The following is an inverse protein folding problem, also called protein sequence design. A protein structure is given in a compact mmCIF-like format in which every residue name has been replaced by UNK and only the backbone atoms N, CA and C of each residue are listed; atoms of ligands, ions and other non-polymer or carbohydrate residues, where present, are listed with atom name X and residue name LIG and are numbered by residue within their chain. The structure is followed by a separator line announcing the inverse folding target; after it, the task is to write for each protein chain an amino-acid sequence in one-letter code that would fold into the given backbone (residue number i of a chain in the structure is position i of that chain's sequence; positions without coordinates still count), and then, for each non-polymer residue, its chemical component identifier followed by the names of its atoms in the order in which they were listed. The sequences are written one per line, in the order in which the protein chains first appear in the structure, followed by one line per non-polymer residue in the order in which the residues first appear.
data_IF_074757303307
#
_entry.id   IF_074757303307
#
_cell.length_a   1.000
_cell.length_b   1.000
_cell.length_c   1.000
_cell.angle_alpha   90.00
_cell.angle_beta   90.00
_cell.angle_gamma   90.00
#
_symmetry.space_group_name_H-M   'P 1'
#
loop_
_entity.id
_entity.type
_entity.pdbx_description
1 polymer ?
#
# COMPACT_ATOMS: atom_id res chain seq x y z
N UNK A 1 -4.77 -25.22 -3.09
CA UNK A 1 -3.33 -24.70 -3.68
C UNK A 1 -2.99 -23.87 -3.21
N UNK A 2 -0.97 -24.09 -3.29
CA UNK A 2 0.07 -23.72 -2.69
C UNK A 2 -0.26 -22.29 -3.02
N UNK A 3 0.37 -21.47 -2.16
CA UNK A 3 0.25 -19.49 -2.18
C UNK A 3 1.82 -19.37 -2.06
N UNK A 4 2.04 -18.69 -3.52
CA UNK A 4 3.87 -18.34 -3.47
C UNK A 4 3.72 -17.44 -3.15
N UNK A 5 3.24 -16.38 -3.38
CA UNK A 5 2.85 -14.53 -2.88
C UNK A 5 1.61 -14.19 -2.42
N UNK A 6 1.80 -13.29 -1.75
CA UNK A 6 0.80 -12.81 -1.12
C UNK A 6 0.96 -11.36 -1.89
N UNK A 7 -0.18 -10.53 -2.56
CA UNK A 7 -0.43 -8.82 -2.53
C UNK A 7 -1.49 -8.61 -2.21
N UNK A 8 -0.93 -7.31 -1.14
CA UNK A 8 -2.37 -7.03 -0.41
C UNK A 8 -2.20 -5.22 -0.71
N UNK A 9 -3.54 -4.66 -0.82
CA UNK A 9 -3.61 -3.25 -0.19
C UNK A 9 -3.21 -2.67 0.72
N UNK A 10 -2.95 -1.81 1.03
CA UNK A 10 -2.57 -1.48 2.35
C UNK A 10 -4.00 -0.94 3.23
N UNK A 11 -4.58 0.61 2.94
CA UNK A 11 -5.77 0.95 3.67
C UNK A 11 -7.00 0.32 3.59
N UNK A 12 -7.71 -0.03 4.89
CA UNK A 12 -8.89 -0.64 4.59
C UNK A 12 -8.38 -2.07 4.35
N UNK A 13 -7.09 -2.83 4.37
CA UNK A 13 -7.27 -4.00 3.93
C UNK A 13 -6.17 -4.59 5.41
N UNK A 14 -5.13 -3.89 5.39
CA UNK A 14 -4.01 -4.24 6.67
C UNK A 14 -4.11 -3.42 7.67
N UNK A 15 -4.23 -2.19 7.39
CA UNK A 15 -4.59 -0.88 7.93
C UNK A 15 -6.33 -0.84 8.23
N UNK A 16 -7.10 -0.32 9.63
CA UNK A 16 -8.22 -0.01 9.35
C UNK A 16 -8.65 1.60 8.70
N UNK A 17 -9.17 1.60 8.08
CA UNK A 17 -9.75 3.14 7.62
C UNK A 17 -10.35 3.71 8.84
N UNK A 18 -9.69 4.33 9.50
CA UNK A 18 -10.03 5.53 10.96
C UNK A 18 -11.27 5.76 10.14
N UNK A 19 -12.61 5.32 10.58
CA UNK A 19 -13.72 6.29 10.73
C UNK A 19 -13.81 7.12 11.62
N UNK A 20 -13.53 8.40 10.79
CA UNK A 20 -13.65 9.95 11.40
C UNK A 20 -13.56 9.65 13.30
N UNK A 21 -12.56 9.62 13.41
CA UNK A 21 -12.37 9.57 14.95
C UNK A 21 -12.19 11.53 14.93
N UNK A 22 -12.61 12.18 15.44
CA UNK A 22 -12.20 13.62 15.92
C UNK A 22 -10.75 13.70 16.58
N UNK A 23 -10.42 12.90 17.15
CA UNK A 23 -9.04 12.85 18.14
C UNK A 23 -7.94 12.73 16.74
N UNK A 24 -7.49 14.05 16.40
CA UNK A 24 -5.99 14.55 16.11
C UNK A 24 -4.61 13.87 16.53
N UNK A 25 -4.50 12.63 16.91
CA UNK A 25 -3.27 11.50 17.17
C UNK A 25 -3.02 11.09 16.02
N UNK A 26 -2.17 11.05 15.26
CA UNK A 26 -1.00 10.46 14.60
C UNK A 26 -1.01 9.08 14.60
N UNK A 27 -2.00 8.29 15.55
CA UNK A 27 -1.78 6.77 15.94
C UNK A 27 -2.67 5.76 15.56
N UNK A 28 -3.94 6.34 14.14
CA UNK A 28 -4.68 5.63 13.24
C UNK A 28 -3.81 4.84 11.94
N UNK A 29 -3.03 5.37 11.28
CA UNK A 29 -2.47 4.96 9.95
C UNK A 29 -1.68 3.37 10.20
N UNK A 30 -2.03 2.83 11.26
CA UNK A 30 -0.71 1.58 11.46
C UNK A 30 -1.39 0.52 11.04
N UNK A 31 -0.92 -0.41 10.95
CA UNK A 31 -1.26 -2.17 11.22
C UNK A 31 -1.42 -2.35 12.52
N UNK A 32 -2.33 -3.13 13.17
CA UNK A 32 -2.74 -3.63 14.41
C UNK A 32 -1.17 -4.32 14.71
N UNK A 33 -0.37 -4.36 15.94
CA UNK A 33 0.63 -5.11 16.27
C UNK A 33 0.86 -7.29 15.79
N UNK A 34 -0.78 -7.52 16.13
CA UNK A 34 -1.03 -8.72 16.05
C UNK A 34 -1.28 -9.04 14.36
N UNK A 35 -1.41 -8.48 13.47
CA UNK A 35 -1.21 -8.81 12.21
C UNK A 35 -0.15 -8.14 11.73
N UNK A 36 0.62 -7.53 11.65
CA UNK A 36 2.04 -7.26 11.39
C UNK A 36 3.06 -8.44 11.47
N UNK A 37 2.97 -8.56 13.23
CA UNK A 37 3.73 -9.98 13.54
C UNK A 37 3.84 -11.33 12.77
N UNK A 38 2.23 -11.24 12.58
CA UNK A 38 1.97 -12.34 11.28
C UNK A 38 2.61 -12.51 10.04
N UNK A 39 2.32 -10.77 9.71
CA UNK A 39 2.47 -10.64 8.12
C UNK A 39 4.34 -10.93 8.10
N UNK A 40 5.01 -10.52 9.12
CA UNK A 40 6.41 -10.08 9.13
C UNK A 40 6.90 -12.05 9.22
N UNK A 41 6.25 -12.68 10.07
CA UNK A 41 6.45 -14.23 10.03
C UNK A 41 6.25 -15.09 8.46
N UNK A 42 5.34 -14.31 7.88
CA UNK A 42 5.10 -15.55 6.44
C UNK A 42 5.93 -14.57 5.74
N UNK A 43 6.21 -12.98 5.32
CA UNK A 43 7.22 -12.68 4.61
C UNK A 43 8.80 -13.34 4.82
N UNK A 44 9.15 -13.70 5.81
CA UNK A 44 10.29 -14.39 6.40
C UNK A 44 10.27 -16.28 5.30
N UNK A 45 9.40 -16.64 4.81
CA UNK A 45 8.54 -17.57 4.19
C UNK A 45 8.37 -17.44 2.44
N UNK A 46 7.19 -16.94 2.37
CA UNK A 46 7.00 -16.70 1.14
C UNK A 46 7.07 -14.90 0.60
N UNK A 47 6.74 -14.72 -0.54
CA UNK A 47 7.24 -12.90 -0.71
C UNK A 47 5.73 -12.30 -0.81
N UNK A 48 5.79 -10.89 -0.13
CA UNK A 48 4.81 -10.32 0.58
C UNK A 48 5.23 -8.78 -0.23
N UNK A 49 3.61 -8.22 -1.10
CA UNK A 49 4.09 -7.25 -1.74
C UNK A 49 3.15 -6.55 -1.50
N UNK A 50 3.01 -4.94 -1.97
CA UNK A 50 1.83 -3.79 -1.12
C UNK A 50 1.60 -3.14 -2.65
N UNK A 51 0.24 -3.19 -2.72
CA UNK A 51 -0.15 -2.86 -3.74
C UNK A 51 -1.21 -1.53 -3.47
N UNK A 52 -0.91 -0.48 -3.45
CA UNK A 52 -1.50 0.91 -3.11
C UNK A 52 -1.55 2.61 -3.59
N UNK A 53 -2.82 3.31 -3.48
CA UNK A 53 -2.84 4.29 -3.70
C UNK A 53 -1.96 4.99 -3.44
N UNK A 54 -1.10 4.77 -2.18
CA UNK A 54 -0.34 5.92 -1.29
C UNK A 54 1.35 5.49 -2.58
N UNK A 55 2.08 6.75 -1.90
CA UNK A 55 3.34 6.63 -2.26
C UNK A 55 4.21 6.37 -1.98
N UNK A 56 5.59 6.00 -1.79
CA UNK A 56 6.64 5.35 -1.25
C UNK A 56 6.90 5.83 0.23
N UNK A 57 7.19 7.02 0.54
CA UNK A 57 7.20 7.93 1.39
C UNK A 57 6.51 7.49 2.92
N UNK A 58 5.28 7.29 2.48
CA UNK A 58 4.02 6.41 3.53
C UNK A 58 4.27 5.44 3.75
N UNK A 59 4.27 4.46 2.75
CA UNK A 59 4.43 3.12 2.62
C UNK A 59 5.79 2.38 2.99
N UNK A 60 6.78 3.06 2.62
CA UNK A 60 7.93 1.98 3.22
C UNK A 60 8.24 2.28 4.75
N UNK A 61 7.70 3.54 5.42
CA UNK A 61 8.37 3.23 6.76
C UNK A 61 7.06 2.33 7.80
N UNK A 62 6.27 2.12 6.78
CA UNK A 62 5.12 1.11 7.51
C UNK A 62 4.84 -0.43 7.06
N UNK A 63 5.64 -0.73 6.08
CA UNK A 63 5.33 -1.94 5.46
C UNK A 63 6.57 -2.78 5.08
N UNK A 64 7.78 -2.53 6.26
CA UNK A 64 9.14 -3.35 6.17
C UNK A 64 9.25 -4.31 5.97
N UNK A 65 7.83 -5.15 6.04
CA UNK A 65 7.89 -6.71 5.32
C UNK A 65 7.58 -6.71 4.32
N UNK A 66 7.82 -5.65 3.41
CA UNK A 66 6.89 -6.11 2.01
C UNK A 66 8.78 -6.35 0.90
N UNK A 67 8.83 -7.22 0.08
CA UNK A 67 9.48 -7.53 -0.59
C UNK A 67 9.01 -6.37 -1.76
N UNK A 68 7.83 -6.19 -2.73
CA UNK A 68 7.97 -5.32 -3.41
C UNK A 68 6.84 -3.68 -2.88
N UNK A 69 6.94 -2.91 -3.29
CA UNK A 69 6.21 -1.51 -3.43
C UNK A 69 5.63 -1.32 -4.52
N UNK A 70 4.53 -1.36 -4.79
CA UNK A 70 3.42 -1.15 -5.55
C UNK A 70 2.95 0.06 -5.51
N UNK A 71 3.66 1.72 -5.87
CA UNK A 71 2.95 2.89 -5.16
C UNK A 71 2.59 3.68 -5.91
N UNK A 72 1.64 4.44 -5.80
CA UNK A 72 0.36 5.47 -6.68
C UNK A 72 -0.19 4.44 -8.13
N UNK A 73 -0.90 3.44 -6.96
CA UNK A 73 -1.38 2.39 -8.44
C UNK A 73 -0.44 2.33 -9.26
N UNK A 74 0.40 1.52 -8.99
CA UNK A 74 1.47 1.24 -10.09
C UNK A 74 2.19 1.97 -11.00
N UNK A 75 1.98 3.33 -10.69
CA UNK A 75 3.06 4.62 -11.47
C UNK A 75 4.58 4.04 -11.37
N UNK A 76 4.72 3.78 -9.61
CA UNK A 76 6.29 3.39 -9.48
C UNK A 76 6.20 2.39 -8.84
N UNK A 77 6.83 1.40 -9.04
CA UNK A 77 7.41 -0.16 -8.59
C UNK A 77 8.56 -0.13 -8.01
N UNK A 78 8.40 -0.25 -6.70
CA UNK A 78 10.13 -0.24 -6.13
C UNK A 78 10.63 -1.82 -5.32
N UNK A 79 11.73 -2.42 -5.94
CA UNK A 79 11.97 -3.57 -5.23
C UNK A 79 12.76 -3.86 -4.45
N UNK A 80 12.52 -4.15 -2.89
CA UNK A 80 12.82 -3.94 -1.75
C UNK A 80 13.84 -5.02 -1.29
N UNK A 81 15.28 -4.79 -1.28
CA UNK A 81 16.48 -5.64 -0.36
C UNK A 81 15.92 -5.46 1.14
N UNK A 82 15.94 -7.13 1.66
CA UNK A 82 15.40 -7.24 3.36
C UNK A 82 16.71 -7.75 3.37
N UNK A 83 17.54 -6.79 4.76
CA UNK A 83 18.73 -7.56 5.62
C UNK A 83 18.16 -8.64 6.62
N UNK A 84 18.81 -9.65 6.57
CA UNK A 84 18.26 -10.64 7.31
C UNK A 84 18.57 -10.70 8.57
N UNK A 85 17.26 -10.23 9.77
CA UNK A 85 17.57 -10.26 11.44
C UNK A 85 18.55 -11.46 12.00
N UNK A 86 18.93 -12.48 11.41
CA UNK A 86 20.06 -13.27 12.15
C UNK A 86 21.13 -12.52 12.08
N UNK A 87 21.48 -12.32 11.22
CA UNK A 87 23.03 -11.07 10.57
C UNK A 87 22.63 -10.41 11.75
N UNK A 88 22.18 -9.26 11.94
CA UNK A 88 22.25 -8.26 13.19
C UNK A 88 22.27 -8.48 14.54
N UNK A 89 21.95 -9.85 15.11
CA UNK A 89 22.04 -10.48 15.94
C UNK A 89 23.37 -10.81 16.60
N UNK A 90 23.70 -11.83 15.36
CA UNK A 90 24.83 -12.39 15.54
C UNK A 90 26.57 -11.11 15.38
N UNK A 91 26.23 -10.25 14.52
CA UNK A 91 27.41 -9.19 14.77
C UNK A 91 27.75 -8.32 16.39
N UNK A 92 26.76 -8.70 17.26
CA UNK A 92 26.70 -8.06 18.64
C UNK A 92 26.82 -9.24 19.32
N UNK A 93 26.68 -10.28 19.07
CA UNK A 93 27.46 -11.51 19.57
C UNK A 93 28.76 -12.01 19.84
N UNK A 94 29.34 -11.68 18.78
CA UNK A 94 30.80 -11.78 18.50
C UNK A 94 31.60 -10.19 19.24
N UNK A 95 31.55 -9.49 20.24
CA UNK A 95 32.27 -8.47 21.01
C UNK A 95 32.36 -8.53 22.27
N UNK A 96 32.05 -9.65 22.72
CA UNK A 96 32.12 -10.23 24.56
C UNK A 96 32.87 -11.05 25.23
N UNK A 97 33.72 -11.54 23.98
CA UNK A 97 34.49 -12.80 24.69
C UNK A 97 35.90 -12.06 24.78
N UNK A 98 36.49 -11.11 25.51
CA UNK A 98 37.74 -11.11 26.04
C UNK A 98 38.17 -9.86 27.16
N UNK A 99 38.47 -10.37 28.61
CA UNK A 99 39.15 -9.59 29.69
C UNK A 99 37.74 -9.49 30.67
N UNK A 100 38.05 -10.09 31.97
CA UNK A 100 37.96 -10.08 33.37
C UNK A 100 38.04 -8.58 34.18
N UNK A 101 37.45 -8.38 34.95
CA UNK A 101 37.41 -7.39 36.03
C UNK A 101 36.13 -6.20 36.06
N UNK A 102 35.62 -5.79 36.02
CA UNK A 102 34.96 -5.00 36.95
C UNK A 102 33.33 -4.54 36.81
N UNK A 103 32.95 -4.69 38.14
CA UNK A 103 31.49 -4.04 38.80
C UNK A 103 30.41 -3.44 37.99
N UNK A 104 29.06 -3.72 37.86
CA UNK A 104 28.11 -3.01 37.61
C UNK A 104 27.97 -1.84 36.36
N UNK A 105 27.48 -2.65 34.94
CA UNK A 105 26.36 -1.75 34.51
C UNK A 105 25.21 -2.85 33.61
N UNK A 106 24.08 -2.84 34.31
CA UNK A 106 22.76 -3.57 33.83
C UNK A 106 22.51 -2.58 32.76
N UNK A 107 23.23 -2.33 31.31
CA UNK A 107 22.31 -1.64 30.22
C UNK A 107 22.19 -2.89 29.50
N UNK A 108 21.15 -4.14 29.57
CA UNK A 108 20.12 -4.76 28.92
C UNK A 108 19.54 -3.46 27.74
N UNK A 109 20.21 -2.88 26.83
CA UNK A 109 20.13 -2.11 25.52
C UNK A 109 18.73 -3.03 24.87
N UNK A 110 17.41 -3.04 25.32
CA UNK A 110 16.32 -3.77 24.99
C UNK A 110 16.38 -2.73 23.42
N UNK A 111 17.24 -3.14 22.23
CA UNK A 111 16.89 -2.94 20.99
C UNK A 111 15.10 -2.19 20.59
N UNK A 112 14.67 -1.62 20.93
CA UNK A 112 13.04 -1.25 20.94
C UNK A 112 12.82 -2.20 19.18
N UNK A 113 11.70 -3.36 19.08
CA UNK A 113 11.50 -3.77 17.40
C UNK A 113 11.45 -2.76 16.40
N UNK A 114 11.52 -1.20 16.85
CA UNK A 114 11.09 0.04 15.82
C UNK A 114 12.73 0.31 14.89
N UNK A 115 13.39 0.62 16.57
CA UNK A 115 14.86 0.85 16.24
C UNK A 115 15.46 -0.03 14.71
N UNK A 116 15.55 -1.49 15.15
CA UNK A 116 15.88 -2.11 14.12
C UNK A 116 15.23 -2.45 12.56
N UNK A 117 13.70 -2.18 12.75
CA UNK A 117 13.04 -1.63 11.34
C UNK A 117 13.86 -0.90 10.27
N UNK A 118 14.29 0.40 11.37
CA UNK A 118 14.62 1.24 10.17
C UNK A 118 16.08 1.08 9.27
N UNK A 119 16.51 0.29 9.72
CA UNK A 119 18.10 -0.25 9.46
C UNK A 119 17.64 -1.61 8.36
N UNK A 120 16.65 -1.72 7.78
CA UNK A 120 16.73 -3.29 7.48
C UNK A 120 16.20 -3.38 6.00
N UNK A 121 16.24 -2.24 5.28
CA UNK A 121 15.34 -2.05 3.69
C UNK A 121 16.23 -1.13 3.11
N UNK A 122 16.74 -1.31 2.19
CA UNK A 122 16.91 -0.54 1.11
C UNK A 122 16.14 -0.49 -0.77
N UNK A 123 16.30 0.40 -0.95
CA UNK A 123 15.61 0.10 -2.45
C UNK A 123 16.76 -0.43 -3.65
N UNK A 124 16.71 -1.74 -4.69
CA UNK A 124 17.22 -2.32 -5.32
C UNK A 124 16.72 -1.49 -6.43
N UNK A 125 15.51 -1.31 -6.59
CA UNK A 125 15.41 -0.80 -8.14
C UNK A 125 13.93 -0.30 -7.64
N UNK A 126 13.88 0.90 -8.97
CA UNK A 126 12.92 1.49 -8.95
C UNK A 126 12.31 1.48 -10.50
N UNK A 127 11.37 1.08 -10.64
CA UNK A 127 10.66 1.01 -12.20
C UNK A 127 9.37 2.20 -12.23
N UNK A 128 9.40 2.68 -13.07
CA UNK A 128 8.59 3.55 -13.38
C UNK A 128 7.70 2.89 -15.36
N UNK A 129 6.77 2.53 -15.57
CA UNK A 129 6.73 2.39 -16.90
C UNK A 129 6.26 2.93 -17.69
N UNK A 130 5.73 4.40 -17.25
CA UNK A 130 5.73 5.57 -18.28
C UNK A 130 6.59 6.10 -18.69
N UNK A 131 6.50 6.77 -19.78
CA UNK A 131 7.42 8.06 -20.44
C UNK A 131 7.76 8.68 -19.16
N UNK A 132 9.35 9.46 -18.61
CA UNK A 132 9.21 10.26 -17.56
C UNK A 132 9.12 11.20 -17.48
N UNK A 133 9.65 12.06 -19.14
CA UNK A 133 8.86 13.13 -20.00
C UNK A 133 7.61 13.55 -19.69
N UNK A 134 6.64 12.71 -20.08
CA UNK A 134 5.56 12.72 -20.27
C UNK A 134 4.85 13.22 -18.45
N UNK A 135 5.50 12.16 -17.42
CA UNK A 135 5.19 12.50 -16.11
C UNK A 135 5.66 13.57 -15.71
N UNK A 136 6.93 14.42 -15.77
CA UNK A 136 7.21 15.64 -15.29
C UNK A 136 6.12 16.31 -15.82
N UNK A 137 5.91 16.28 -17.25
CA UNK A 137 5.09 17.30 -17.60
C UNK A 137 3.53 17.98 -17.08
N UNK A 138 3.03 16.90 -16.66
CA UNK A 138 1.68 16.17 -15.91
C UNK A 138 2.03 16.49 -14.47
N UNK A 139 3.26 16.44 -14.31
CA UNK A 139 3.77 16.85 -12.67
C UNK A 139 3.69 18.23 -12.14
N UNK A 140 4.19 19.29 -13.11
CA UNK A 140 3.78 20.48 -12.94
C UNK A 140 2.22 21.05 -13.28
N UNK A 141 1.37 20.01 -14.23
CA UNK A 141 0.15 20.51 -14.46
C UNK A 141 -0.78 19.92 -13.00
N UNK A 142 -0.42 18.70 -12.26
CA UNK A 142 -1.14 18.48 -11.39
C UNK A 142 -0.89 19.43 -9.89
N UNK A 143 0.51 19.93 -9.92
CA UNK A 143 0.76 20.85 -8.99
C UNK A 143 -0.05 22.01 -9.38
N UNK A 144 -0.34 22.81 -10.44
CA UNK A 144 -1.05 24.02 -10.48
C UNK A 144 -2.29 23.84 -9.74
N UNK A 145 -2.53 22.38 -10.44
CA UNK A 145 -4.67 21.47 -10.06
C UNK A 145 -4.56 21.74 -8.61
N UNK A 146 -3.64 21.71 -7.94
CA UNK A 146 -3.78 20.62 -6.79
C UNK A 146 -3.82 22.60 -5.96
N UNK A 147 -2.97 23.21 -6.48
CA UNK A 147 -3.02 25.10 -5.64
C UNK A 147 -4.13 25.55 -6.06
N UNK A 148 -4.72 25.42 -7.30
CA UNK A 148 -6.10 25.83 -7.78
C UNK A 148 -7.34 25.82 -7.26
N UNK A 149 -7.01 23.84 -6.61
CA UNK A 149 -8.29 23.56 -6.02
C UNK A 149 -8.27 23.95 -4.61
N UNK A 150 -6.91 23.97 -4.31
CA UNK A 150 -7.06 24.00 -2.46
C UNK A 150 -7.59 25.78 -2.79
N UNK A 151 -7.17 26.89 -3.36
CA UNK A 151 -7.89 28.31 -3.28
C UNK A 151 -9.28 28.14 -3.78
N UNK A 152 -9.55 27.67 -4.22
CA UNK A 152 -11.21 27.19 -4.55
C UNK A 152 -12.37 26.64 -3.41
N UNK A 153 -11.57 25.95 -2.95
CA UNK A 153 -12.33 24.76 -2.05
C UNK A 153 -11.67 24.74 -0.77
N UNK A 154 -11.59 25.92 0.37
CA UNK A 154 -10.88 25.51 1.41
C UNK A 154 -11.33 24.69 2.25
N UNK A 155 -12.64 23.74 2.32
CA UNK A 155 -12.90 22.50 3.06
C UNK A 155 -12.40 21.62 2.59
N UNK A 156 -11.26 21.19 1.76
CA UNK A 156 -10.87 20.10 1.23
C UNK A 156 -9.15 19.78 1.23
N UNK A 157 -9.11 18.78 1.75
CA UNK A 157 -7.91 18.39 1.62
C UNK A 157 -7.19 17.64 0.40
N UNK A 158 -6.01 18.16 0.11
CA UNK A 158 -4.95 17.92 -0.90
C UNK A 158 -3.79 16.70 -0.45
N UNK A 159 -4.05 15.85 -0.62
CA UNK A 159 -2.82 14.68 -0.43
C UNK A 159 -1.40 15.11 -2.21
N UNK A 160 -0.55 15.10 -1.76
CA UNK A 160 -0.01 15.41 -3.35
C UNK A 160 1.11 13.83 -2.76
N UNK A 161 1.39 13.45 -4.04
CA UNK A 161 1.85 11.81 -4.01
C UNK A 161 3.42 12.19 -4.97
N UNK A 162 4.05 11.95 -4.34
CA UNK A 162 5.72 11.93 -5.17
C UNK A 162 6.31 10.98 -5.79
N UNK A 163 6.60 10.77 -6.32
CA UNK A 163 7.77 9.17 -6.43
C UNK A 163 8.97 9.16 -5.62
N UNK A 164 9.58 7.99 -5.60
CA UNK A 164 10.70 7.77 -4.42
C UNK A 164 11.68 8.56 -3.99
N UNK A 165 12.30 9.12 -5.43
CA UNK A 165 13.11 10.52 -5.06
C UNK A 165 12.50 12.01 -4.79
N UNK A 166 11.01 11.98 -4.24
CA UNK A 166 10.13 13.23 -4.55
C UNK A 166 10.11 14.26 -5.85
N UNK A 167 10.90 13.50 -6.94
CA UNK A 167 10.93 14.58 -8.22
C UNK A 167 10.16 15.25 -8.71
N UNK A 168 8.50 13.83 -8.88
CA UNK A 168 8.01 14.09 -9.60
C UNK A 168 6.58 13.73 -8.77
N UNK A 169 5.77 14.91 -9.03
CA UNK A 169 4.33 14.73 -8.45
C UNK A 169 3.32 13.83 -9.58
N UNK A 170 3.32 12.51 -8.84
CA UNK A 170 2.54 11.46 -9.85
C UNK A 170 0.90 11.44 -9.89
N UNK A 171 0.56 12.41 -8.87
CA UNK A 171 -0.56 12.20 -8.34
C UNK A 171 -1.17 13.18 -7.32
N UNK A 172 -2.55 13.49 -7.33
CA UNK A 172 -3.03 13.92 -5.78
C UNK A 172 -4.50 13.58 -5.21
N UNK A 173 -4.63 13.46 -4.19
CA UNK A 173 -6.11 12.76 -3.78
C UNK A 173 -6.64 14.42 -3.04
N UNK A 174 -7.84 14.33 -3.78
CA UNK A 174 -9.04 15.40 -3.19
C UNK A 174 -9.67 14.98 -2.24
N UNK A 175 -9.47 15.20 -0.85
CA UNK A 175 -10.02 14.07 0.30
C UNK A 175 -10.89 15.05 0.96
N UNK A 176 -12.08 14.44 1.69
CA UNK A 176 -13.31 15.09 1.94
C UNK A 176 -13.70 14.29 3.48
N UNK A 177 -13.13 13.30 3.76
CA UNK A 177 -13.05 12.80 4.99
C UNK A 177 -13.61 13.48 6.32
N UNK A 178 -13.27 14.80 6.42
CA UNK A 178 -12.94 15.58 7.21
C UNK A 178 -14.45 16.10 7.50
N UNK A 179 -14.97 16.03 6.65
CA UNK A 179 -16.34 16.78 6.27
C UNK A 179 -17.62 15.70 6.87
N UNK A 180 -18.17 16.15 7.61
CA UNK A 180 -19.63 15.31 7.79
C UNK A 180 -20.50 14.84 6.86
N UNK A 181 -20.80 15.61 6.50
CA UNK A 181 -21.56 15.40 4.98
C UNK A 181 -21.22 15.16 3.54
N UNK A 182 -19.89 14.40 3.22
CA UNK A 182 -19.01 14.40 2.93
C UNK A 182 -19.44 14.32 1.14
N UNK A 183 -20.48 13.18 1.23
CA UNK A 183 -21.21 12.93 -0.03
C UNK A 183 -22.05 13.84 -0.65
N UNK A 184 -22.47 14.55 0.51
CA UNK A 184 -23.49 15.88 -0.14
C UNK A 184 -22.24 17.14 -0.35
N UNK A 185 -21.37 16.81 -0.12
CA UNK A 185 -20.75 18.37 -0.68
C UNK A 185 -19.59 17.74 -1.81
N UNK A 186 -19.57 16.38 -1.90
CA UNK A 186 -18.39 15.74 -3.14
C UNK A 186 -19.43 15.57 -4.72
N UNK A 187 -20.57 15.65 -4.04
CA UNK A 187 -21.53 15.57 -5.36
C UNK A 187 -21.99 17.34 -5.86
N UNK A 188 -21.76 17.85 -5.15
CA UNK A 188 -21.81 19.54 -5.59
C UNK A 188 -20.57 20.11 -5.91
N UNK A 189 -19.58 19.39 -5.58
CA UNK A 189 -18.43 20.06 -5.94
C UNK A 189 -17.54 19.02 -6.71
N UNK A 190 -18.03 17.89 -6.81
CA UNK A 190 -17.26 17.15 -8.02
C UNK A 190 -17.46 17.79 -9.77
N UNK A 191 -18.85 18.26 -9.80
CA UNK A 191 -19.07 18.87 -11.53
C UNK A 191 -17.82 19.88 -11.71
N UNK A 192 -17.82 20.78 -10.86
CA UNK A 192 -16.89 21.43 -11.12
C UNK A 192 -15.28 21.23 -11.05
N UNK A 193 -15.18 20.34 -10.50
CA UNK A 193 -13.86 19.97 -10.50
C UNK A 193 -13.30 19.08 -11.36
N UNK A 194 -14.36 18.00 -12.02
CA UNK A 194 -14.17 17.69 -13.15
C UNK A 194 -13.65 19.11 -14.26
N UNK A 195 -14.79 20.08 -14.87
CA UNK A 195 -14.88 20.77 -15.03
C UNK A 195 -13.20 22.18 -15.12
N UNK A 196 -12.91 21.66 -14.01
CA UNK A 196 -11.60 22.74 -13.71
C UNK A 196 -10.36 22.00 -14.41
N UNK A 197 -10.40 20.63 -13.96
CA UNK A 197 -9.56 19.51 -14.77
C UNK A 197 -9.55 19.33 -16.13
N UNK A 198 -10.88 19.43 -16.27
CA UNK A 198 -10.76 19.72 -18.08
C UNK A 198 -10.07 20.56 -18.86
N UNK A 199 -10.21 21.99 -18.02
CA UNK A 199 -9.59 23.05 -18.98
C UNK A 199 -8.44 23.16 -18.61
N UNK A 200 -7.76 22.79 -17.33
CA UNK A 200 -6.39 22.61 -17.35
C UNK A 200 -5.95 21.32 -18.37
N UNK A 201 -6.56 20.79 -18.55
CA UNK A 201 -5.73 19.24 -19.78
C UNK A 201 -6.20 20.40 -20.85
N UNK A 202 -7.35 21.22 -21.68
CA UNK A 202 -7.43 22.10 -22.32
C UNK A 202 -6.05 22.51 -23.28
N UNK A 203 -5.78 23.33 -21.52
CA UNK A 203 -4.70 25.09 -21.87
C UNK A 203 -3.71 24.45 -22.39
N UNK A 204 -3.00 22.76 -21.45
CA UNK A 204 -1.88 22.05 -21.98
C UNK A 204 -1.97 21.23 -23.16
N UNK A 205 -1.35 21.39 -23.97
CA UNK A 205 -1.04 21.02 -25.80
C UNK A 205 -0.71 19.70 -25.81
N UNK A 206 -0.62 18.65 -24.90
CA UNK A 206 -0.16 17.51 -24.99
C UNK A 206 -0.15 16.28 -24.25
N UNK A 207 -1.20 15.97 -22.76
CA UNK A 207 -1.49 15.39 -21.77
C UNK A 207 -2.59 14.95 -20.81
N UNK A 208 -2.68 13.75 -20.94
CA UNK A 208 -4.49 13.87 -20.73
C UNK A 208 -3.97 13.56 -18.48
N UNK A 209 -4.91 14.06 -18.18
CA UNK A 209 -4.64 13.34 -16.42
C UNK A 209 -5.65 12.77 -16.65
N UNK A 210 -5.58 11.42 -15.50
CA UNK A 210 -6.64 10.15 -15.22
C UNK A 210 -6.98 10.61 -14.20
N UNK A 211 -8.59 10.61 -14.12
CA UNK A 211 -8.81 10.87 -12.71
C UNK A 211 -10.11 9.65 -12.63
N UNK A 212 -10.27 9.27 -11.05
CA UNK A 212 -10.55 8.54 -10.47
C UNK A 212 -11.24 8.97 -9.51
N UNK A 213 -12.60 8.23 -9.99
CA UNK A 213 -13.80 8.96 -8.83
C UNK A 213 -14.05 7.54 -8.13
N UNK A 214 -14.57 7.31 -6.77
CA UNK A 214 -15.63 6.22 -6.50
C UNK A 214 -16.63 6.74 -5.26
N UNK A 215 -17.93 5.47 -5.88
CA UNK A 215 -19.31 5.75 -5.37
C UNK A 215 -19.26 5.66 -3.78
N UNK A 216 -18.24 5.00 -3.20
CA UNK A 216 -18.44 4.94 -1.69
C UNK A 216 -17.63 5.54 -0.52
N UNK A 217 -16.55 6.12 -1.81
CA UNK A 217 -15.54 6.56 -0.97
C UNK A 217 -15.28 8.21 -0.91
N UNK A 218 -14.85 8.54 0.06
CA UNK A 218 -14.79 10.46 0.31
C UNK A 218 -13.65 10.84 -0.41
N UNK A 219 -12.94 10.03 -1.53
CA UNK A 219 -12.11 10.60 -2.42
C UNK A 219 -12.42 10.73 -3.94
N UNK A 220 -11.56 12.01 -4.64
CA UNK A 220 -11.66 11.84 -5.94
C UNK A 220 -9.92 11.90 -6.40
N UNK A 221 -9.20 11.04 -7.11
CA UNK A 221 -8.28 10.85 -7.11
C UNK A 221 -7.41 11.73 -8.92
N UNK A 222 -6.45 12.18 -9.34
CA UNK A 222 -5.96 12.53 -10.10
C UNK A 222 -4.36 12.34 -9.96
N UNK A 223 -4.29 11.52 -11.64
CA UNK A 223 -2.68 10.86 -11.60
C UNK A 223 -2.16 11.58 -13.18
N UNK A 224 -1.13 10.96 -13.11
CA UNK A 224 -0.07 12.14 -13.83
C UNK A 224 -0.37 11.22 -15.20
N UNK A 225 -0.52 9.89 -15.19
CA UNK A 225 -1.43 9.06 -16.01
C UNK A 225 -2.04 7.95 -15.88
N UNK A 226 -2.35 6.99 -16.85
CA UNK A 226 -3.53 5.96 -16.68
C UNK A 226 -2.95 4.95 -15.89
N UNK A 227 -3.71 4.88 -14.71
CA UNK A 227 -3.79 3.87 -13.80
C UNK A 227 -4.24 3.16 -13.22
N UNK A 228 -4.17 2.26 -12.47
CA UNK A 228 -5.13 1.54 -11.80
C UNK A 228 -4.87 0.04 -11.16
N UNK A 229 -5.14 -0.90 -10.31
CA UNK A 229 -4.66 -1.92 -8.90
C UNK A 229 -4.09 -2.98 -10.47
N UNK A 230 -5.25 -3.28 -11.03
CA UNK A 230 -4.57 -4.72 -12.22
C UNK A 230 -3.51 -4.40 -12.71
N UNK A 231 -3.37 -3.11 -12.92
CA UNK A 231 -1.80 -2.59 -14.15
C UNK A 231 -0.46 -2.90 -13.05
N UNK A 232 -0.96 -2.02 -11.56
CA UNK A 232 -0.31 -2.29 -10.43
C UNK A 232 0.55 -3.85 -10.21
N UNK A 233 -0.79 -4.51 -9.86
CA UNK A 233 -0.67 -6.03 -9.80
C UNK A 233 0.24 -6.97 -10.94
N UNK A 234 -0.25 -6.46 -12.53
CA UNK A 234 0.51 -6.78 -13.50
C UNK A 234 2.31 -6.50 -13.46
N UNK A 235 2.65 -5.21 -12.59
CA UNK A 235 3.83 -4.99 -12.66
C UNK A 235 4.44 -5.62 -11.40
N UNK A 236 3.65 -5.54 -10.93
CA UNK A 236 4.55 -6.22 -9.53
C UNK A 236 4.83 -7.79 -9.76
N UNK A 237 4.00 -8.34 -10.22
CA UNK A 237 3.77 -9.79 -10.72
C UNK A 237 5.50 -9.67 -11.71
N UNK A 238 5.44 -9.05 -12.82
CA UNK A 238 6.78 -8.87 -13.67
C UNK A 238 7.79 -8.86 -12.75
N UNK A 239 8.07 -7.81 -11.59
CA UNK A 239 8.97 -7.60 -10.94
C UNK A 239 9.77 -9.08 -10.32
N UNK A 240 8.32 -9.75 -9.14
CA UNK A 240 8.62 -10.86 -8.77
C UNK A 240 9.13 -11.94 -9.44
N UNK A 241 8.70 -12.09 -11.14
CA UNK A 241 9.14 -13.11 -11.86
C UNK A 241 10.76 -12.65 -12.10
N UNK A 242 11.26 -11.57 -12.16
CA UNK A 242 12.73 -11.62 -12.45
C UNK A 242 13.34 -11.63 -11.52
N UNK A 243 12.97 -11.83 -10.24
CA UNK A 243 14.31 -12.02 -9.08
C UNK A 243 13.89 -13.28 -9.09
N UNK A 244 12.49 -14.74 -9.41
CA UNK A 244 12.60 -16.32 -9.25
C UNK A 244 12.81 -16.25 -10.84
N UNK A 245 14.02 -15.70 -11.54
CA UNK A 245 14.64 -16.43 -12.95
C UNK A 245 14.37 -18.07 -13.10
N UNK A 246 14.81 -18.60 -11.60
CA UNK A 246 15.50 -19.75 -11.49
C UNK A 246 14.18 -21.02 -11.60
N UNK A 247 12.97 -20.33 -11.18
CA UNK A 247 11.95 -21.33 -11.55
C UNK A 247 10.84 -21.17 -12.53
N UNK A 248 10.68 -21.47 -13.59
CA UNK A 248 10.06 -21.36 -14.68
C UNK A 248 8.58 -21.46 -14.35
N UNK A 249 8.08 -22.05 -13.07
CA UNK A 249 6.79 -22.15 -12.86
C UNK A 249 6.27 -20.45 -12.98
N UNK A 250 4.59 -20.84 -12.96
CA UNK A 250 3.89 -19.74 -12.65
C UNK A 250 3.74 -19.81 -11.56
N UNK A 251 3.51 -18.18 -10.31
CA UNK A 251 3.39 -18.17 -9.04
C UNK A 251 1.96 -18.15 -8.87
N UNK A 252 1.37 -18.75 -7.74
CA UNK A 252 0.16 -18.57 -7.21
C UNK A 252 0.41 -17.40 -6.63
N UNK A 253 -0.85 -16.79 -6.77
CA UNK A 253 -0.34 -15.32 -5.89
C UNK A 253 -2.36 -15.22 -5.22
N UNK A 254 -2.40 -14.98 -3.79
CA UNK A 254 -3.23 -14.48 -3.21
C UNK A 254 -3.27 -12.91 -2.98
N UNK A 255 -4.94 -12.07 -3.50
CA UNK A 255 -4.62 -11.14 -3.37
C UNK A 255 -5.20 -10.64 -2.21
N UNK A 256 -5.17 -9.37 -1.66
CA UNK A 256 -6.02 -8.75 -0.10
C UNK A 256 -6.21 -7.60 -0.50
N UNK A 257 -7.75 -7.10 -0.05
CA UNK A 257 -8.27 -5.65 -0.92
C UNK A 257 -9.70 -5.50 -0.30
N UNK A 258 -10.26 -4.28 -0.29
CA UNK A 258 -11.66 -3.74 0.76
C UNK A 258 -12.33 -2.65 0.27
N UNK A 259 -11.53 -2.76 -1.50
CA UNK A 259 -12.31 -1.59 -2.16
C UNK A 259 -12.66 -1.77 -3.53
N UNK A 260 -13.95 -0.82 -4.27
CA UNK A 260 -13.54 -1.49 -5.42
C UNK A 260 -12.59 -0.87 -6.28
N UNK A 261 -11.62 -0.38 -5.78
CA UNK A 261 -10.79 -0.05 -6.71
C UNK A 261 -9.54 -1.51 -7.13
N UNK A 262 -9.59 -2.43 -6.17
CA UNK A 262 -9.37 -4.02 -5.70
C UNK A 262 -10.02 -4.64 -6.77
N UNK A 263 -10.95 -4.43 -7.66
CA UNK A 263 -11.65 -5.47 -8.29
C UNK A 263 -10.83 -5.16 -9.85
N UNK A 264 -9.78 -4.79 -10.24
CA UNK A 264 -9.28 -5.15 -10.95
C UNK A 264 -7.84 -6.35 -11.25
N UNK A 265 -7.65 -6.14 -9.80
CA UNK A 265 -6.59 -6.97 -9.12
C UNK A 265 -6.85 -8.60 -8.60
N UNK A 266 -8.78 -8.33 -7.80
CA UNK A 266 -9.33 -9.35 -7.53
C UNK A 266 -9.47 -10.77 -8.77
N UNK A 267 -9.65 -9.80 -10.08
CA UNK A 267 -9.64 -10.83 -11.26
C UNK A 267 -8.47 -11.31 -11.96
N UNK A 268 -7.10 -11.05 -11.58
CA UNK A 268 -6.09 -11.61 -11.70
C UNK A 268 -5.11 -12.08 -11.21
N UNK A 269 -5.71 -12.48 -9.79
CA UNK A 269 -5.56 -13.19 -8.37
C UNK A 269 -6.06 -15.00 -8.39
N UNK A 270 -5.14 -15.78 -8.19
CA UNK A 270 -5.73 -16.97 -8.29
C UNK A 270 -6.42 -17.44 -7.01
N UNK A 271 -6.14 -16.66 -6.09
CA UNK A 271 -6.73 -16.54 -5.05
C UNK A 271 -7.65 -14.48 -4.45
N UNK A 272 -8.55 -14.60 -4.24
CA UNK A 272 -8.63 -13.24 -4.37
C UNK A 272 -9.93 -13.38 -2.54
N UNK A 273 -9.62 -12.43 -1.75
CA UNK A 273 -9.99 -12.40 -0.89
C UNK A 273 -10.35 -10.65 -0.46
N UNK A 274 -11.59 -10.26 -0.25
CA UNK A 274 -12.40 -9.06 0.23
C UNK A 274 -11.71 -8.94 1.63
N UNK A 275 -11.26 -7.87 2.00
CA UNK A 275 -11.88 -7.24 3.75
C UNK A 275 -12.72 -6.45 4.07
N UNK A 276 -13.45 -7.08 4.93
CA UNK A 276 -14.76 -6.29 5.21
C UNK A 276 -14.59 -5.68 6.49
N UNK A 277 -14.41 -3.83 6.82
CA UNK A 277 -14.33 -3.67 8.19
C UNK A 277 -16.09 -3.26 8.91
N UNK A 278 -16.89 -3.09 8.04
CA UNK A 278 -18.42 -3.15 8.43
C UNK A 278 -19.16 -4.11 7.68
N UNK A 279 -20.09 -4.58 8.16
CA UNK A 279 -21.17 -5.47 7.47
C UNK A 279 -22.23 -4.70 6.78
N UNK A 280 -22.07 -3.54 7.10
CA UNK A 280 -23.18 -2.41 6.32
C UNK A 280 -22.47 -1.54 4.98
N UNK A 281 -21.26 -1.53 5.05
CA UNK A 281 -20.98 -1.00 3.89
C UNK A 281 -20.32 -2.23 3.10
N UNK A 282 -21.01 -3.32 2.30
CA UNK A 282 -21.03 -4.30 1.05
C UNK A 282 -20.50 -2.80 -0.11
N UNK A 283 -19.32 -2.72 -0.25
CA UNK A 283 -18.75 -2.32 -1.73
C UNK A 283 -18.83 -3.59 -2.22
N UNK A 284 -19.19 -3.58 -3.91
CA UNK A 284 -19.57 -4.38 -5.02
C UNK A 284 -18.13 -5.00 -5.29
N UNK A 285 -17.61 -6.09 -3.70
CA UNK A 285 -15.86 -6.74 -4.50
C UNK A 285 -16.48 -7.90 -5.32
N UNK A 286 -16.04 -7.84 -6.44
CA UNK A 286 -15.06 -8.92 -7.28
C UNK A 286 -14.54 -10.12 -7.06
N UNK A 287 -14.16 -10.30 -5.98
CA UNK A 287 -13.63 -10.92 -4.86
C UNK A 287 -13.95 -12.53 -5.02
N UNK A 288 -13.45 -13.73 -4.74
CA UNK A 288 -13.82 -14.67 -4.63
C UNK A 288 -13.87 -15.17 -2.92
N UNK A 289 -13.50 -14.39 -2.25
CA UNK A 289 -13.66 -14.68 -0.62
C UNK A 289 -14.03 -13.53 0.39
N UNK A 290 -14.62 -13.29 1.82
CA UNK A 290 -14.82 -12.21 2.02
C UNK A 290 -14.51 -12.96 3.61
N UNK A 291 -13.54 -11.54 4.50
CA UNK A 291 -13.41 -11.80 5.93
C UNK A 291 -13.71 -10.82 5.90
N UNK A 292 -13.46 -10.10 7.76
CA UNK A 292 -13.78 -9.37 8.43
C UNK A 292 -12.53 -9.45 8.71
N UNK A 293 -12.02 -7.92 8.71
CA UNK A 293 -10.89 -7.37 9.59
C UNK A 293 -10.47 -7.58 10.65
N UNK A 294 -11.55 -7.65 11.50
CA UNK A 294 -10.88 -8.65 13.10
C UNK A 294 -10.54 -9.50 12.82
N UNK A 295 -10.72 -10.64 11.89
CA UNK A 295 -10.71 -12.12 11.19
C UNK A 295 -9.24 -12.31 10.68
N UNK A 296 -9.08 -11.14 10.00
CA UNK A 296 -7.78 -11.67 8.81
C UNK A 296 -6.45 -11.69 9.49
N UNK A 297 -6.15 -11.70 10.78
CA UNK A 297 -4.61 -11.95 11.47
C UNK A 297 -4.80 -13.54 12.00
N UNK A 298 -6.15 -14.03 11.91
CA UNK A 298 -6.80 -15.45 12.00
C UNK A 298 -6.75 -16.43 10.76
N UNK A 299 -7.02 -15.49 9.84
CA UNK A 299 -6.74 -16.59 8.17
C UNK A 299 -5.73 -16.53 7.87
N UNK A 300 -4.93 -15.51 7.74
CA UNK A 300 -3.39 -15.51 7.80
C UNK A 300 -2.71 -16.49 8.78
N UNK A 301 -2.94 -16.86 9.68
CA UNK A 301 -2.15 -17.76 10.61
C UNK A 301 -2.30 -18.83 10.32
N UNK A 302 -3.68 -19.28 9.70
CA UNK A 302 -4.19 -20.61 9.52
C UNK A 302 -3.55 -20.81 8.30
N UNK A 303 -3.54 -20.09 7.10
CA UNK A 303 -2.45 -20.16 5.99
C UNK A 303 -1.19 -20.23 6.07
N UNK A 304 -0.27 -19.64 6.95
CA UNK A 304 0.52 -19.93 7.55
C UNK A 304 0.60 -21.88 8.26
N UNK A 305 0.34 -21.87 9.07
CA UNK A 305 0.09 -23.27 9.71
C UNK A 305 0.04 -24.48 8.96
N UNK A 306 -0.86 -23.95 7.80
CA UNK A 306 -1.42 -25.01 6.60
C UNK A 306 -0.14 -24.82 5.63
N UNK A 307 1.62 -24.43 5.59
CA UNK A 307 2.22 -24.11 4.76
C UNK A 307 1.91 -23.49 3.94
N UNK A 308 1.05 -22.68 3.37
CA UNK A 308 0.73 -21.82 2.43
C UNK A 308 -0.15 -22.61 1.67
N UNK A 309 -0.48 -23.76 1.69
CA UNK A 309 -1.96 -24.38 1.30
C UNK A 309 -3.02 -23.71 1.15
N UNK A 310 -3.81 -23.19 0.34
CA UNK A 310 -5.15 -22.07 0.04
C UNK A 310 -6.03 -23.73 0.05
N UNK A 311 -6.85 -23.27 0.66
CA UNK A 311 -8.34 -24.02 0.73
C UNK A 311 -9.61 -23.61 1.62
N UNK A 312 -10.74 -23.43 1.36
CA UNK A 312 -12.14 -22.89 1.52
C UNK A 312 -12.60 -23.23 3.21
N UNK A 313 -12.19 -24.43 3.41
CA UNK A 313 -11.54 -24.91 4.92
C UNK A 313 -10.55 -23.83 5.75
N UNK A 314 -10.15 -22.95 5.41
CA UNK A 314 -9.83 -22.15 6.35
C UNK A 314 -10.42 -20.85 6.60
N UNK A 315 -11.30 -20.55 5.91
CA UNK A 315 -12.38 -19.70 5.89
C UNK A 315 -13.38 -19.67 6.73
N UNK A 316 -13.45 -21.23 6.81
CA UNK A 316 -14.70 -22.00 8.05
C UNK A 316 -14.47 -21.10 9.51
N UNK A 317 -15.35 -20.91 10.01
CA UNK A 317 -15.88 -20.17 11.33
C UNK A 317 -14.95 -19.12 10.99
N UNK A 318 -14.84 -18.48 10.41
CA UNK A 318 -14.06 -16.87 10.51
C UNK A 318 -15.36 -15.78 10.53
#
# INVERSE_FOLDING_TARGET
MKIDAILSDYDGTLCPTSSISQDNSNSSSRIPERLEKIIWNISEKIDVCIVSSKDFSFLHRRTKFAKILSCIMGIETLVLKRHKLKAVMRENQYDNDDDSNNKNINNKTNISFGECKDKLQCILSSHIPSNKDILQDNSRLLDSLADEISINFKNITIERKFTSDNQILAGITIDYRHLKEWQSYKRKTEPLLKEMIQRNIQSSSSYELYVQTYSTHPFIDVYSVRCDKGLAFDATIAELACFNADDDRRQSILYLGDSENDNLAFKRADVSIGVCSDKRLNPKLTCQYLVQFNQLSIFLKRLQYNNFVFSDKLLLNL
#
